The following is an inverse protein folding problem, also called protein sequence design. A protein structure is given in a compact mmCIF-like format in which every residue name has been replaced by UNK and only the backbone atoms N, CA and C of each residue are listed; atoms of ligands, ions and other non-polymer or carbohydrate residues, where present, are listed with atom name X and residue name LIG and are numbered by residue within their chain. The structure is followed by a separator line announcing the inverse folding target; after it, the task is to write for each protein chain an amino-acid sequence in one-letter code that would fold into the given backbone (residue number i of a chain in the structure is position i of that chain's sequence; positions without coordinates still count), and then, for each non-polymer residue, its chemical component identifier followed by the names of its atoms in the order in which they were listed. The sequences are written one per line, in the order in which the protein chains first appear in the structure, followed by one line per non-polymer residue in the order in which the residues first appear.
data_IF_171223989267
#
_entry.id   IF_171223989267
#
_cell.length_a   1.000
_cell.length_b   1.000
_cell.length_c   1.000
_cell.angle_alpha   90.00
_cell.angle_beta   90.00
_cell.angle_gamma   90.00
#
_symmetry.space_group_name_H-M   'P 1'
#
loop_
_entity.id
_entity.type
_entity.pdbx_description
1 polymer ?
#
# COMPACT_ATOMS: atom_id res chain seq x y z
N UNK A 1 9.80 -13.03 -31.30
CA UNK A 1 8.77 -13.24 -30.01
C UNK A 1 10.51 -13.87 -28.66
N UNK A 2 10.51 -13.23 -28.06
CA UNK A 2 11.75 -13.63 -26.69
C UNK A 2 10.89 -14.22 -25.69
N UNK A 3 10.80 -15.31 -25.75
CA UNK A 3 9.96 -16.40 -24.33
C UNK A 3 10.98 -15.95 -23.33
N UNK A 4 10.53 -14.98 -22.45
CA UNK A 4 11.05 -14.99 -20.91
C UNK A 4 10.88 -16.54 -20.45
N UNK A 5 11.85 -17.53 -19.95
CA UNK A 5 12.18 -18.12 -19.64
C UNK A 5 11.72 -17.74 -17.88
N UNK A 6 10.72 -18.81 -17.44
CA UNK A 6 9.74 -18.58 -15.70
C UNK A 6 11.17 -18.69 -15.04
N UNK A 7 12.27 -17.81 -14.18
CA UNK A 7 13.04 -18.21 -13.15
C UNK A 7 12.24 -19.00 -11.63
N UNK A 8 12.99 -19.85 -11.26
CA UNK A 8 11.92 -20.80 -10.37
C UNK A 8 12.76 -20.12 -9.24
N UNK A 9 11.86 -19.47 -7.97
CA UNK A 9 12.48 -19.62 -6.91
C UNK A 9 13.08 -20.97 -6.04
N UNK A 10 14.01 -20.65 -5.72
CA UNK A 10 14.97 -21.96 -4.35
C UNK A 10 14.26 -21.67 -3.70
N UNK A 11 14.10 -22.37 -2.81
CA UNK A 11 14.14 -23.10 -1.28
C UNK A 11 15.28 -22.99 -0.22
N UNK A 12 15.36 -21.68 0.35
CA UNK A 12 16.70 -21.83 1.29
C UNK A 12 16.32 -22.46 2.61
N UNK A 13 17.73 -22.94 2.94
CA UNK A 13 17.90 -23.40 4.53
C UNK A 13 17.21 -23.30 5.75
N UNK A 14 16.92 -21.86 5.37
CA UNK A 14 16.06 -21.45 6.46
C UNK A 14 14.75 -20.91 6.08
N UNK A 15 14.12 -22.05 5.17
CA UNK A 15 12.57 -22.28 4.92
C UNK A 15 12.12 -21.10 3.70
N UNK A 16 13.25 -19.86 3.79
CA UNK A 16 12.37 -18.77 2.76
C UNK A 16 12.31 -19.38 1.25
N UNK A 17 11.70 -18.36 0.81
CA UNK A 17 11.93 -19.12 -1.47
C UNK A 17 12.13 -17.60 -1.87
N UNK A 18 13.13 -17.25 -2.62
CA UNK A 18 13.82 -16.87 -3.42
C UNK A 18 14.36 -16.96 -4.95
N UNK A 19 15.22 -16.03 -4.79
CA UNK A 19 15.91 -15.89 -6.70
C UNK A 19 17.43 -15.68 -6.21
N UNK A 20 17.56 -14.97 -4.87
CA UNK A 20 18.89 -14.58 -4.60
C UNK A 20 20.25 -16.01 -4.14
N UNK A 21 21.06 -15.48 -3.78
CA UNK A 21 22.32 -16.09 -3.23
C UNK A 21 22.09 -16.35 -1.59
N UNK A 22 21.61 -15.77 -0.83
CA UNK A 22 21.43 -15.66 0.47
C UNK A 22 19.58 -14.93 0.81
N UNK A 23 19.66 -15.18 2.16
CA UNK A 23 18.13 -15.27 2.04
C UNK A 23 18.31 -13.58 2.84
N UNK A 24 17.79 -12.71 1.98
CA UNK A 24 17.88 -11.01 2.37
C UNK A 24 16.75 -11.00 3.90
N UNK A 25 15.79 -12.32 3.96
CA UNK A 25 14.79 -11.95 4.94
C UNK A 25 16.04 -12.39 6.33
N UNK A 26 16.60 -13.58 6.27
CA UNK A 26 17.75 -13.87 7.58
C UNK A 26 18.96 -12.32 7.66
N UNK A 27 19.34 -12.09 6.40
CA UNK A 27 19.73 -10.61 6.46
C UNK A 27 19.81 -9.67 7.30
N UNK A 28 18.64 -9.21 6.78
CA UNK A 28 17.81 -7.99 7.92
C UNK A 28 17.81 -8.30 9.13
N UNK A 29 17.69 -9.69 9.57
CA UNK A 29 17.68 -10.42 11.46
C UNK A 29 18.79 -10.60 12.31
N UNK A 30 19.66 -10.41 10.92
CA UNK A 30 21.44 -10.17 11.77
C UNK A 30 21.77 -9.05 12.00
N UNK A 31 21.76 -8.09 11.23
CA UNK A 31 22.09 -6.56 11.30
C UNK A 31 21.36 -6.16 12.47
N UNK A 32 21.04 -6.49 13.82
CA UNK A 32 21.21 -5.72 14.63
C UNK A 32 22.02 -5.92 15.88
N UNK A 33 22.99 -4.96 15.88
CA UNK A 33 23.97 -4.86 16.61
C UNK A 33 23.92 -4.53 17.86
N UNK A 34 24.17 -5.48 19.03
CA UNK A 34 23.58 -5.43 20.52
C UNK A 34 25.13 -3.86 21.30
N UNK A 35 24.07 -3.69 22.12
CA UNK A 35 24.75 -2.99 23.09
C UNK A 35 25.78 -2.13 23.68
N UNK A 36 25.11 -0.69 24.52
CA UNK A 36 25.79 -0.91 25.55
C UNK A 36 24.54 -0.56 26.41
N UNK A 37 24.60 -1.14 27.66
CA UNK A 37 23.73 -1.81 28.90
C UNK A 37 23.37 -0.43 29.34
N UNK A 38 21.58 -1.42 29.70
CA UNK A 38 21.47 -0.48 31.30
C UNK A 38 19.97 -2.00 31.06
N UNK A 39 19.60 -2.36 32.27
CA UNK A 39 19.28 -3.87 32.93
C UNK A 39 18.01 -3.09 33.06
N UNK A 40 16.77 -3.82 32.31
CA UNK A 40 15.47 -4.17 32.44
C UNK A 40 15.14 -5.09 31.93
N UNK A 41 14.41 -6.13 32.61
CA UNK A 41 14.08 -7.77 32.19
C UNK A 41 12.85 -7.48 30.70
N UNK A 42 13.33 -8.39 29.69
CA UNK A 42 12.57 -8.86 28.81
C UNK A 42 11.27 -9.03 29.33
N UNK A 43 9.87 -7.96 29.14
CA UNK A 43 8.92 -9.21 28.73
C UNK A 43 8.75 -9.38 27.67
N UNK A 44 8.42 -10.91 27.84
CA UNK A 44 8.30 -11.62 26.10
C UNK A 44 7.44 -11.46 25.86
N UNK A 45 7.02 -10.55 24.98
CA UNK A 45 6.29 -10.14 23.41
C UNK A 45 6.49 -10.60 22.77
N UNK A 46 5.72 -12.52 22.88
CA UNK A 46 5.09 -13.42 22.00
C UNK A 46 4.84 -12.96 21.30
N UNK A 47 4.98 -13.13 19.50
CA UNK A 47 4.70 -12.90 18.20
C UNK A 47 4.29 -14.05 17.48
N UNK A 48 3.64 -14.78 18.18
CA UNK A 48 3.00 -16.09 17.91
C UNK A 48 1.57 -15.55 16.96
N UNK A 49 1.93 -16.37 15.71
CA UNK A 49 0.70 -16.79 14.96
C UNK A 49 -0.94 -15.77 15.25
N UNK A 50 -1.01 -14.82 13.91
CA UNK A 50 -2.12 -13.94 13.92
C UNK A 50 -3.21 -14.65 13.19
N UNK A 51 -4.04 -14.70 14.04
CA UNK A 51 -5.34 -16.02 13.56
C UNK A 51 -6.27 -15.34 12.88
N UNK A 52 -6.63 -16.37 12.21
CA UNK A 52 -7.64 -15.40 11.22
C UNK A 52 -8.74 -14.48 11.69
N UNK A 53 -9.06 -13.44 11.52
CA UNK A 53 -10.12 -12.99 12.29
C UNK A 53 -11.47 -13.42 11.93
N UNK A 54 -12.27 -13.61 12.89
CA UNK A 54 -13.61 -13.75 12.85
C UNK A 54 -14.28 -12.91 11.89
N UNK A 55 -15.71 -13.19 11.56
CA UNK A 55 -15.52 -12.55 10.33
C UNK A 55 -16.90 -11.02 11.32
N UNK A 56 -16.31 -10.20 11.60
CA UNK A 56 -16.70 -9.04 12.08
C UNK A 56 -17.90 -8.16 11.40
N UNK A 57 -18.91 -8.34 11.28
CA UNK A 57 -19.89 -7.88 10.93
C UNK A 57 -19.95 -5.93 10.85
N UNK A 58 -19.15 -5.85 11.82
CA UNK A 58 -19.14 -3.95 12.01
C UNK A 58 -17.90 -3.37 11.02
N UNK A 59 -17.20 -4.16 10.27
CA UNK A 59 -16.75 -3.93 9.59
C UNK A 59 -17.75 -3.37 7.97
N UNK A 60 -18.97 -4.07 8.22
CA UNK A 60 -19.70 -3.06 7.11
C UNK A 60 -20.39 -2.08 7.58
N UNK A 61 -20.91 -1.65 8.62
CA UNK A 61 -21.75 -0.68 9.20
C UNK A 61 -20.74 0.55 8.99
N UNK A 62 -19.61 0.63 8.68
CA UNK A 62 -18.28 2.12 8.95
C UNK A 62 -17.94 2.49 7.55
N UNK A 63 -19.01 2.22 6.60
CA UNK A 63 -18.66 2.73 5.15
C UNK A 63 -19.53 3.82 5.39
N UNK A 64 -20.69 4.33 5.67
CA UNK A 64 -21.14 5.00 5.41
C UNK A 64 -20.23 6.71 5.57
N UNK A 65 -19.67 6.52 6.91
CA UNK A 65 -18.58 7.81 7.31
C UNK A 65 -17.06 7.93 6.37
N UNK A 66 -17.04 7.28 5.46
CA UNK A 66 -15.78 7.50 4.22
C UNK A 66 -16.16 8.08 3.13
N UNK A 67 -15.52 9.31 2.97
CA UNK A 67 -15.37 10.14 2.20
C UNK A 67 -15.27 9.51 0.91
N UNK A 68 -14.90 8.35 0.45
CA UNK A 68 -15.17 7.64 -0.80
C UNK A 68 -15.75 6.08 -0.78
N UNK A 69 -15.92 5.64 -1.76
CA UNK A 69 -16.90 4.23 -1.88
C UNK A 69 -15.78 3.50 -1.89
N UNK A 70 -15.33 2.58 -0.65
CA UNK A 70 -14.79 1.83 -0.25
C UNK A 70 -15.14 -0.16 -0.62
N UNK A 71 -16.29 -0.42 -0.25
CA UNK A 71 -17.40 -1.75 -0.37
C UNK A 71 -16.59 -2.66 -1.08
N UNK A 72 -16.29 -1.89 -2.44
CA UNK A 72 -15.72 -2.77 -3.41
C UNK A 72 -13.90 -3.46 -3.70
N UNK A 73 -13.18 -2.84 -2.35
CA UNK A 73 -12.17 -3.09 -1.97
C UNK A 73 -12.20 -4.34 -1.03
N UNK A 74 -11.00 -5.18 -0.49
CA UNK A 74 -10.33 -6.12 0.13
C UNK A 74 -10.32 -5.32 1.41
N UNK A 75 -10.66 -5.93 2.48
CA UNK A 75 -10.66 -5.57 3.87
C UNK A 75 -9.05 -5.01 3.95
N UNK A 76 -8.27 -5.62 3.74
CA UNK A 76 -6.69 -4.88 3.94
C UNK A 76 -6.50 -3.22 3.12
N UNK A 77 -7.11 -3.13 1.84
CA UNK A 77 -6.96 -2.18 1.23
C UNK A 77 -7.78 -0.76 2.04
N UNK A 78 -9.22 -1.65 2.08
CA UNK A 78 -9.92 -0.13 3.39
C UNK A 78 -8.88 -0.01 3.94
N UNK A 79 -8.56 -0.72 5.10
CA UNK A 79 -8.25 -0.45 6.49
C UNK A 79 -6.78 0.40 5.85
N UNK A 80 -6.05 0.61 5.11
CA UNK A 80 -4.73 1.27 4.51
C UNK A 80 -5.48 2.63 3.77
N UNK A 81 -6.50 2.48 3.55
CA UNK A 81 -6.97 3.82 2.57
C UNK A 81 -7.64 4.36 3.79
N UNK A 82 -8.34 4.34 4.99
CA UNK A 82 -8.74 4.94 6.17
C UNK A 82 -7.27 5.67 6.52
N UNK A 83 -6.53 4.78 6.74
CA UNK A 83 -5.23 5.14 7.49
C UNK A 83 -4.57 6.16 6.14
N UNK A 84 -4.49 6.33 5.63
CA UNK A 84 -3.86 7.28 4.22
C UNK A 84 -4.83 8.95 4.28
N UNK A 85 -6.20 7.87 4.18
CA UNK A 85 -7.11 9.75 4.71
C UNK A 85 -6.78 10.49 5.61
N UNK A 86 -6.69 9.43 7.00
CA UNK A 86 -6.63 10.24 8.20
C UNK A 86 -5.29 11.38 8.16
N UNK A 87 -4.30 10.43 7.26
CA UNK A 87 -3.16 11.42 7.39
C UNK A 87 -3.10 12.41 6.75
N UNK A 88 -3.90 12.65 5.46
CA UNK A 88 -4.27 13.29 4.28
C UNK A 88 -5.09 14.50 5.58
N UNK A 89 -5.98 14.13 6.23
CA UNK A 89 -6.76 15.28 6.97
C UNK A 89 -5.91 15.71 7.98
N UNK A 90 -4.93 15.02 8.60
CA UNK A 90 -3.98 15.48 9.34
C UNK A 90 -2.82 16.26 8.89
N UNK A 91 -2.74 16.25 7.90
CA UNK A 91 -1.96 17.85 6.79
C UNK A 91 -1.38 17.07 6.96
N UNK A 92 -0.54 15.61 6.30
CA UNK A 92 0.56 15.13 5.76
C UNK A 92 0.91 15.50 4.44
N UNK A 93 1.96 15.71 4.14
CA UNK A 93 2.35 16.41 2.77
C UNK A 93 1.93 15.36 2.04
N UNK A 94 1.28 14.70 0.54
CA UNK A 94 0.86 13.79 -0.05
C UNK A 94 2.65 13.34 -0.59
N UNK A 95 3.51 13.91 -0.70
CA UNK A 95 5.23 13.30 -1.16
C UNK A 95 5.08 11.94 -0.02
N UNK A 96 5.12 12.30 1.31
CA UNK A 96 5.51 11.63 2.43
C UNK A 96 4.98 10.16 2.32
N UNK A 97 3.65 10.20 1.84
CA UNK A 97 2.63 9.20 1.59
C UNK A 97 2.95 8.45 -0.18
N UNK A 98 3.77 8.94 -0.32
CA UNK A 98 4.59 8.63 -1.69
C UNK A 98 4.02 9.23 -2.90
N UNK A 99 3.04 9.83 -2.50
CA UNK A 99 1.57 10.67 -4.19
C UNK A 99 2.90 11.35 -4.70
N UNK A 100 2.20 11.42 -5.96
CA UNK A 100 3.04 11.87 -7.17
C UNK A 100 1.74 12.17 -7.90
N UNK A 101 2.09 13.62 -8.31
CA UNK A 101 1.17 14.17 -9.19
C UNK A 101 1.00 13.79 -10.86
N UNK A 102 0.03 13.34 -11.59
CA UNK A 102 -0.09 13.37 -12.83
C UNK A 102 0.64 14.26 -14.00
N UNK A 103 1.31 14.15 -14.87
CA UNK A 103 2.10 14.32 -15.59
C UNK A 103 1.01 15.27 -16.56
N UNK A 104 -0.04 14.82 -17.09
CA UNK A 104 -1.35 15.21 -17.49
C UNK A 104 -2.30 16.25 -17.33
N UNK A 105 -2.27 16.30 -16.16
CA UNK A 105 -3.24 16.98 -14.84
C UNK A 105 -2.48 17.16 -13.70
N UNK A 106 -1.96 18.39 -13.42
CA UNK A 106 -1.14 18.47 -11.68
C UNK A 106 -2.15 18.96 -11.51
N UNK A 107 -3.45 18.93 -11.28
CA UNK A 107 -4.59 19.12 -10.04
C UNK A 107 -4.75 17.64 -9.53
N UNK A 108 -4.35 16.59 -10.45
CA UNK A 108 -4.61 14.64 -9.89
C UNK A 108 -3.37 14.60 -9.12
N UNK A 109 -3.55 13.58 -8.23
CA UNK A 109 -2.13 13.00 -7.43
C UNK A 109 -3.22 11.34 -7.27
N UNK A 110 -2.36 10.67 -7.08
CA UNK A 110 -2.25 9.66 -6.92
C UNK A 110 -1.09 8.76 -5.94
N UNK A 111 -1.98 8.10 -5.13
CA UNK A 111 -1.11 8.32 -3.53
C UNK A 111 -1.48 6.05 -3.67
N UNK A 112 -0.05 5.70 -3.60
CA UNK A 112 0.02 3.60 -3.27
C UNK A 112 -0.66 3.34 -2.31
N UNK A 113 -1.85 2.98 -2.00
CA UNK A 113 -2.38 2.46 -1.24
C UNK A 113 -1.63 0.30 -0.76
N UNK A 114 -1.13 -0.07 -1.97
CA UNK A 114 -0.49 -1.08 -2.30
C UNK A 114 0.41 -1.48 -3.48
N UNK A 115 0.52 -2.38 -3.77
CA UNK A 115 1.02 -2.52 -5.05
C UNK A 115 0.05 -2.47 -6.31
N UNK A 116 -1.12 -2.98 -6.05
CA UNK A 116 -2.30 -3.59 -6.82
C UNK A 116 -3.66 -2.14 -7.00
N UNK A 117 -2.86 -1.51 -5.95
CA UNK A 117 -4.10 -0.49 -5.59
C UNK A 117 -3.74 1.19 -5.61
N UNK A 118 -3.72 2.33 -6.12
CA UNK A 118 -3.66 3.58 -6.14
C UNK A 118 -5.18 4.18 -5.54
N UNK A 119 -4.67 5.25 -4.50
CA UNK A 119 -5.80 6.22 -4.61
C UNK A 119 -5.99 6.96 -5.06
N UNK A 120 -6.94 7.34 -5.83
CA UNK A 120 -7.15 9.08 -7.03
C UNK A 120 -7.04 10.06 -5.69
N UNK A 121 -6.46 11.34 -5.80
CA UNK A 121 -7.24 12.44 -5.17
C UNK A 121 -6.82 13.34 -6.19
N UNK A 122 -7.63 14.78 -5.98
CA UNK A 122 -7.54 15.79 -6.37
C UNK A 122 -7.26 17.05 -5.62
N UNK A 123 -6.17 17.82 -5.84
CA UNK A 123 -6.03 19.09 -5.22
C UNK A 123 -6.98 20.35 -5.44
N UNK A 124 -7.84 20.56 -4.90
CA UNK A 124 -8.53 22.25 -4.86
C UNK A 124 -8.45 23.03 -4.51
N UNK A 125 -8.34 24.49 -4.84
CA UNK A 125 -8.17 25.34 -3.51
C UNK A 125 -6.61 25.00 -2.99
N UNK A 126 -7.23 24.78 -2.09
CA UNK A 126 -6.22 24.39 -0.52
C UNK A 126 -6.40 23.00 0.68
N UNK A 127 -7.47 22.28 -0.43
CA UNK A 127 -7.07 20.88 -0.15
C UNK A 127 -7.22 19.75 -0.63
N UNK A 128 -7.38 18.61 -0.24
CA UNK A 128 -6.68 17.17 -1.01
C UNK A 128 -8.18 16.53 -1.12
N UNK A 129 -8.87 16.94 -1.99
CA UNK A 129 -10.69 15.56 -2.05
C UNK A 129 -9.64 14.08 -2.37
N UNK A 130 -10.25 13.38 -1.68
CA UNK A 130 -10.02 11.76 -2.23
C UNK A 130 -10.65 11.32 -3.30
N UNK A 131 -10.77 11.14 -3.99
CA UNK A 131 -11.42 10.45 -5.39
C UNK A 131 -11.20 8.32 -5.12
N UNK A 132 -11.76 8.03 -5.75
CA UNK A 132 -11.67 6.59 -5.70
C UNK A 132 -10.41 5.81 -5.56
N UNK A 133 -10.44 4.81 -4.52
CA UNK A 133 -9.08 3.56 -5.17
C UNK A 133 -9.42 2.67 -6.13
N UNK A 134 -8.58 3.35 -7.32
CA UNK A 134 -8.12 2.63 -8.37
C UNK A 134 -7.40 0.95 -8.16
N UNK A 135 -7.45 -0.10 -9.25
CA UNK A 135 -6.86 -0.73 -9.56
C UNK A 135 -5.57 -0.82 -10.40
N UNK A 136 -4.39 -1.08 -10.64
CA UNK A 136 -3.59 -1.01 -11.04
C UNK A 136 -3.84 -0.71 -13.07
N UNK A 137 -5.04 -1.51 -13.19
CA UNK A 137 -5.74 -1.91 -14.49
C UNK A 137 -6.04 -0.91 -14.69
N UNK A 138 -7.43 -0.19 -13.79
CA UNK A 138 -8.31 0.30 -14.06
C UNK A 138 -7.67 1.98 -13.93
N UNK A 139 -6.36 2.07 -13.57
CA UNK A 139 -5.73 3.42 -13.27
C UNK A 139 -4.98 3.41 -14.32
N UNK A 140 -4.47 2.48 -15.43
CA UNK A 140 -3.68 2.19 -16.33
C UNK A 140 -4.04 3.01 -17.09
N UNK A 141 -5.74 2.11 -17.29
CA UNK A 141 -6.63 2.99 -18.85
C UNK A 141 -6.82 4.28 -18.37
N UNK A 142 -7.15 4.60 -17.32
CA UNK A 142 -7.28 6.77 -16.75
C UNK A 142 -5.79 7.03 -17.41
N UNK A 143 -4.71 6.53 -16.75
CA UNK A 143 -3.31 7.76 -17.73
C UNK A 143 -3.26 7.28 -18.91
N UNK A 144 -3.33 6.26 -19.60
CA UNK A 144 -3.33 6.05 -20.94
C UNK A 144 -4.63 6.37 -22.08
N UNK A 145 -5.92 6.50 -21.75
CA UNK A 145 -7.20 6.48 -22.58
C UNK A 145 -7.05 8.08 -22.84
N UNK A 146 -6.39 9.17 -22.26
CA UNK A 146 -6.98 10.59 -22.14
C UNK A 146 -5.97 10.96 -23.53
N UNK A 147 -4.97 10.15 -23.97
CA UNK A 147 -4.38 10.32 -25.49
C UNK A 147 -5.36 10.72 -26.10
N UNK A 148 -6.36 9.73 -26.54
CA UNK A 148 -7.75 10.15 -27.02
C UNK A 148 -8.55 10.83 -26.85
N UNK A 149 -9.15 11.68 -25.66
CA UNK A 149 -9.91 12.87 -25.77
C UNK A 149 -10.06 14.08 -26.10
N UNK A 150 -8.49 14.40 -26.56
CA UNK A 150 -8.20 15.57 -27.09
C UNK A 150 -8.42 16.17 -28.52
N UNK A 151 -8.92 14.75 -29.48
CA UNK A 151 -9.72 14.47 -30.66
C UNK A 151 -10.80 14.85 -31.03
N UNK A 152 -11.56 15.38 -30.41
CA UNK A 152 -13.09 16.51 -31.00
C UNK A 152 -12.94 17.72 -30.91
#
# INVERSE_FOLDING_TARGET
MVRRRRKWRKLFACGHRGFGRYCHRCDAFSTGKRDRTTEIQPVVVDVRRVKKPKRDHSWYQRFDRDPIELRHLPKSIVIKTRRILDLLDLGVAPGELKGRRFNFDRTLLRIPVSYRYRLLCRWQADRIVPLPVLSHEAYNAISHNRKQAKKR
#
